data_IF_182225789686
#
_entry.id   IF_182225789686
#
_cell.length_a   1.000
_cell.length_b   1.000
_cell.length_c   1.000
_cell.angle_alpha   90.00
_cell.angle_beta   90.00
_cell.angle_gamma   90.00
#
_symmetry.space_group_name_H-M   'P 1'
#
loop_
_entity.id
_entity.type
_entity.pdbx_description
1 polymer ?
#
# COMPACT_ATOMS: atom_id res chain seq x y z
N UNK A 1 -6.37 8.66 0.18
CA UNK A 1 -6.26 8.38 1.24
C UNK A 1 -7.11 6.90 1.27
N UNK A 2 -8.49 6.87 0.87
CA UNK A 2 -9.36 5.88 0.94
C UNK A 2 -8.77 4.35 -0.29
N UNK A 3 -8.11 5.17 -1.75
CA UNK A 3 -7.98 4.33 -2.12
C UNK A 3 -6.93 3.68 -1.63
N UNK A 4 -5.90 4.06 -1.44
CA UNK A 4 -4.84 3.61 -0.56
C UNK A 4 -4.51 2.51 0.08
N UNK A 5 -5.72 3.05 1.45
CA UNK A 5 -6.27 2.24 2.47
C UNK A 5 -6.79 0.65 1.78
N UNK A 6 -8.15 1.01 0.80
CA UNK A 6 -8.24 -0.05 0.20
C UNK A 6 -7.93 -1.27 -0.63
N UNK A 7 -6.81 -0.39 -0.99
CA UNK A 7 -5.98 -1.53 -2.22
C UNK A 7 -5.14 -1.80 -0.76
N UNK A 8 -4.48 -1.56 0.15
CA UNK A 8 -3.37 -2.25 0.97
C UNK A 8 -5.04 -3.56 1.77
N UNK A 9 -5.59 -2.85 2.47
CA UNK A 9 -6.86 -4.52 2.59
C UNK A 9 -7.28 -5.42 1.39
N UNK A 10 -7.11 -4.98 0.33
CA UNK A 10 -7.61 -6.09 -0.72
C UNK A 10 -6.44 -6.83 -0.63
N UNK A 11 -4.96 -5.96 -0.90
CA UNK A 11 -3.67 -7.06 -0.82
C UNK A 11 -3.50 -7.86 0.41
N UNK A 12 -3.87 -7.67 1.69
CA UNK A 12 -3.26 -9.07 2.48
C UNK A 12 -4.22 -10.05 2.75
N UNK A 13 -5.57 -9.32 2.44
CA UNK A 13 -6.66 -10.62 2.28
C UNK A 13 -6.64 -11.28 1.00
N UNK A 14 -5.90 -11.32 0.35
CA UNK A 14 -5.70 -11.87 -1.17
C UNK A 14 -5.41 -13.26 -1.24
N UNK A 15 -5.70 -14.33 -1.90
CA UNK A 15 -4.57 -15.35 -2.14
C UNK A 15 -3.69 -15.41 -2.47
N UNK A 16 -2.11 -16.06 -2.40
CA UNK A 16 -1.25 -15.83 -2.42
C UNK A 16 -0.87 -15.88 -3.68
N UNK A 17 -1.45 -15.93 -4.80
CA UNK A 17 -1.20 -15.75 -6.72
C UNK A 17 -1.50 -14.15 -6.79
N UNK A 18 -2.22 -13.72 -6.07
CA UNK A 18 -2.85 -12.23 -5.91
C UNK A 18 -1.94 -11.13 -5.19
N UNK A 19 -1.48 -11.64 -3.92
CA UNK A 19 -1.22 -10.55 -3.06
C UNK A 19 -0.47 -10.09 -3.53
N UNK A 20 0.94 -10.27 -4.25
CA UNK A 20 2.20 -9.21 -5.06
C UNK A 20 1.86 -8.58 -6.02
N UNK A 21 0.89 -9.13 -7.15
CA UNK A 21 0.25 -8.20 -7.66
C UNK A 21 -0.31 -6.68 -7.04
N UNK A 22 -1.16 -7.39 -6.44
CA UNK A 22 -2.36 -5.80 -5.20
C UNK A 22 -1.34 -4.99 -4.33
N UNK A 23 -0.16 -5.65 -3.86
CA UNK A 23 0.85 -4.93 -2.71
C UNK A 23 1.65 -4.04 -3.76
N UNK A 24 2.04 -4.01 -5.02
CA UNK A 24 2.31 -3.57 -6.11
C UNK A 24 1.28 -1.84 -6.54
N UNK A 25 0.21 -2.27 -6.67
CA UNK A 25 -0.76 -1.63 -6.67
C UNK A 25 -1.29 -0.69 -5.67
N UNK A 26 -0.51 -1.05 -4.18
CA UNK A 26 -1.16 -0.24 -2.97
C UNK A 26 0.24 0.77 -3.14
N UNK A 27 1.80 -0.03 -3.83
CA UNK A 27 2.61 1.21 -3.63
C UNK A 27 2.48 2.52 -4.70
N UNK A 28 1.92 2.19 -5.79
CA UNK A 28 1.23 3.10 -6.73
C UNK A 28 0.16 3.92 -6.27
N UNK A 29 -0.82 3.67 -5.55
CA UNK A 29 -2.06 4.24 -4.67
C UNK A 29 -1.18 5.01 -3.94
N UNK A 30 0.33 4.51 -3.36
CA UNK A 30 0.58 5.57 -2.57
C UNK A 30 1.52 6.69 -2.82
N UNK A 31 1.81 6.53 -3.91
CA UNK A 31 2.58 7.28 -4.69
C UNK A 31 1.45 8.71 -5.12
N UNK A 32 0.48 8.28 -6.01
CA UNK A 32 -0.19 9.17 -6.06
C UNK A 32 -1.27 9.93 -5.07
N UNK A 33 -1.32 9.57 -3.98
CA UNK A 33 -2.12 9.73 -2.40
C UNK A 33 -0.82 10.86 -1.86
N UNK A 34 0.49 11.22 -2.10
CA UNK A 34 1.44 11.66 -1.68
C UNK A 34 1.76 12.83 -2.48
N UNK A 35 1.94 12.87 -4.05
CA UNK A 35 2.14 13.78 -4.85
C UNK A 35 1.22 14.39 -5.05
N UNK A 36 -0.20 14.50 -4.99
CA UNK A 36 -1.67 15.19 -5.07
C UNK A 36 -1.83 15.66 -3.24
N UNK A 37 -1.25 15.27 -2.45
CA UNK A 37 -1.94 15.40 -0.83
C UNK A 37 -0.81 15.25 0.02
N UNK A 38 0.10 16.24 -0.39
CA UNK A 38 1.55 15.94 0.85
C UNK A 38 1.07 16.59 2.03
N UNK A 39 0.03 16.99 2.33
CA UNK A 39 -0.40 18.07 3.87
C UNK A 39 -1.18 17.50 4.22
N UNK A 40 -1.67 16.00 3.43
CA UNK A 40 -2.66 15.21 4.60
C UNK A 40 -3.09 15.49 5.64
N UNK A 41 -3.90 15.34 6.51
CA UNK A 41 -4.03 14.69 7.81
C UNK A 41 -3.74 13.34 7.76
N UNK A 42 -3.69 12.65 7.00
CA UNK A 42 -3.68 11.40 6.69
C UNK A 42 -2.10 10.61 6.32
N UNK A 43 -1.25 12.10 6.28
CA UNK A 43 -0.09 11.21 5.98
C UNK A 43 0.64 10.42 6.67
N UNK A 44 0.83 10.30 7.77
CA UNK A 44 1.41 9.20 8.64
C UNK A 44 0.82 7.72 8.77
N UNK A 45 -0.76 8.21 8.28
CA UNK A 45 -1.34 6.76 7.85
C UNK A 45 -0.71 6.15 6.70
N UNK A 46 -0.73 6.92 5.84
CA UNK A 46 -0.53 6.41 4.42
C UNK A 46 0.79 5.88 4.07
N UNK A 47 1.84 6.85 5.32
CA UNK A 47 3.21 6.24 4.97
C UNK A 47 3.24 4.99 5.81
N UNK A 48 2.73 4.88 7.11
CA UNK A 48 2.55 2.91 7.96
C UNK A 48 2.18 2.35 6.50
N UNK A 49 1.16 2.61 5.65
CA UNK A 49 0.83 1.47 4.46
C UNK A 49 1.14 1.34 3.91
N UNK A 50 2.56 2.52 3.25
CA UNK A 50 3.87 2.26 2.46
C UNK A 50 4.76 1.41 3.23
N UNK A 51 5.01 1.18 4.67
CA UNK A 51 5.99 0.41 5.03
C UNK A 51 5.88 -0.79 4.49
N UNK A 52 4.25 -0.75 5.98
CA UNK A 52 3.82 -2.46 5.74
C UNK A 52 3.91 -3.14 4.49
N UNK A 53 3.42 -2.58 3.22
CA UNK A 53 3.65 -2.80 2.09
C UNK A 53 4.85 -3.51 1.50
N UNK A 54 5.89 -2.60 1.89
CA UNK A 54 7.29 -2.81 1.44
C UNK A 54 7.48 -4.20 2.52
N UNK A 55 7.46 -3.89 3.64
CA UNK A 55 8.06 -5.09 4.41
C UNK A 55 7.25 -6.73 3.84
N UNK A 56 6.12 -6.76 3.72
CA UNK A 56 5.10 -7.64 2.88
C UNK A 56 5.89 -7.86 2.16
N UNK A 57 6.20 -7.12 0.86
CA UNK A 57 6.79 -7.28 -0.78
C UNK A 57 7.98 -8.02 -0.26
N UNK A 58 8.77 -8.12 0.77
CA UNK A 58 10.35 -7.81 1.18
C UNK A 58 10.21 -10.03 1.70
N UNK A 59 8.87 -9.90 2.67
CA UNK A 59 8.83 -11.25 3.26
C UNK A 59 8.31 -12.60 1.99
N UNK A 60 7.38 -11.99 0.93
CA UNK A 60 7.50 -12.94 -0.07
C UNK A 60 8.77 -13.03 -1.09
N UNK A 61 9.20 -12.11 -1.00
CA UNK A 61 10.94 -12.62 -1.87
C UNK A 61 11.98 -13.41 -1.65
N UNK A 62 11.41 -13.33 -0.20
CA UNK A 62 12.57 -14.33 0.65
C UNK A 62 12.07 -16.03 0.98
#
# INVERSE_FOLDING_TARGET
FLILKSSYELAIKSISTKVEERLNNTLDAFLVFNDNYPESKYIKQAEKINQQTTESINKLKK
#
